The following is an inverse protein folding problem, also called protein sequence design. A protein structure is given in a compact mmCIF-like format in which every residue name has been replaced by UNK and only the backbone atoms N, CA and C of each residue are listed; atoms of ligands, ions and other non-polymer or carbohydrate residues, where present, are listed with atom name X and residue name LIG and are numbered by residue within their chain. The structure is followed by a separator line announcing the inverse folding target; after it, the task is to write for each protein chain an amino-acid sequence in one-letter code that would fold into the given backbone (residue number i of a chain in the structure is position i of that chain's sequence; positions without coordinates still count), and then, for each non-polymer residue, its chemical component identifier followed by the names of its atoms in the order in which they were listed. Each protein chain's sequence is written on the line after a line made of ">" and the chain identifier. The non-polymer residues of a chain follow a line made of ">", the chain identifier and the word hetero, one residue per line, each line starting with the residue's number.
data_IF_070312724257
#
_entry.id   IF_070312724257
#
_cell.length_a   1.000
_cell.length_b   1.000
_cell.length_c   1.000
_cell.angle_alpha   90.00
_cell.angle_beta   90.00
_cell.angle_gamma   90.00
#
_symmetry.space_group_name_H-M   'P 1'
#
loop_
_entity.id
_entity.type
_entity.pdbx_description
1 polymer ?
#
# COMPACT_ATOMS: atom_id res chain seq x y z
N UNK A 1 16.45 15.98 2.21
CA UNK A 1 16.62 15.09 3.84
C UNK A 1 14.85 16.02 4.62
N UNK A 2 14.30 15.23 4.39
CA UNK A 2 13.04 15.44 5.25
C UNK A 2 12.74 15.56 6.68
N UNK A 3 12.09 16.18 7.24
CA UNK A 3 11.74 16.46 8.58
C UNK A 3 10.58 16.98 8.79
N UNK A 4 10.17 16.03 9.65
CA UNK A 4 8.23 16.13 9.86
C UNK A 4 8.14 15.38 11.38
N UNK A 5 6.89 16.29 12.29
CA UNK A 5 6.49 15.70 13.77
C UNK A 5 4.87 16.47 13.69
N UNK A 6 4.52 15.81 14.29
CA UNK A 6 2.45 15.94 14.60
C UNK A 6 2.78 17.27 14.74
N UNK A 7 1.71 17.99 14.52
CA UNK A 7 1.24 19.27 15.56
C UNK A 7 0.78 19.14 17.17
N UNK A 8 0.32 18.10 17.08
CA UNK A 8 -0.28 17.27 18.41
C UNK A 8 0.88 16.70 19.69
N UNK A 9 2.06 16.71 18.96
CA UNK A 9 3.19 15.98 19.48
C UNK A 9 4.53 16.53 18.82
N UNK A 10 4.71 18.17 19.28
CA UNK A 10 6.05 19.38 19.05
C UNK A 10 7.06 18.39 19.47
N UNK A 11 7.64 18.38 20.05
CA UNK A 11 8.73 17.30 21.08
C UNK A 11 8.70 15.90 20.56
N UNK A 12 7.97 15.71 19.79
CA UNK A 12 8.33 13.93 19.23
C UNK A 12 9.26 14.03 17.40
N UNK A 13 10.04 14.03 17.13
CA UNK A 13 10.62 14.02 15.65
C UNK A 13 10.14 12.73 15.09
N UNK A 14 9.49 12.77 14.31
CA UNK A 14 8.54 10.88 13.60
C UNK A 14 9.48 10.70 12.37
N UNK A 15 9.63 11.59 11.69
CA UNK A 15 11.14 11.55 10.39
C UNK A 15 11.92 12.59 11.12
N UNK A 16 13.51 12.39 11.15
CA UNK A 16 14.30 12.92 10.88
C UNK A 16 15.34 12.85 10.21
N UNK A 17 15.92 13.89 9.19
CA UNK A 17 16.74 13.91 8.17
C UNK A 17 16.67 12.93 7.26
N UNK A 18 15.22 12.10 7.05
CA UNK A 18 14.97 11.34 6.33
C UNK A 18 15.26 11.68 4.68
N UNK A 19 16.84 10.88 3.86
CA UNK A 19 16.92 10.62 2.40
C UNK A 19 16.51 9.57 2.16
N UNK A 20 15.96 9.73 0.57
CA UNK A 20 15.38 8.13 -0.05
C UNK A 20 15.38 8.99 -1.43
N UNK A 21 15.33 8.16 -2.39
CA UNK A 21 15.39 8.02 -3.66
C UNK A 21 14.29 7.21 -4.29
N UNK A 22 13.50 7.21 -4.88
CA UNK A 22 13.00 6.10 -5.66
C UNK A 22 12.97 6.08 -7.03
N UNK A 23 13.19 5.31 -7.60
CA UNK A 23 13.10 5.78 -9.31
C UNK A 23 12.24 5.55 -9.86
N UNK A 24 11.73 5.93 -11.36
CA UNK A 24 11.09 5.50 -12.33
C UNK A 24 10.49 3.94 -13.05
N UNK A 25 9.01 3.33 -12.02
CA UNK A 25 9.14 2.25 -12.98
C UNK A 25 9.43 0.94 -11.62
N UNK A 26 10.16 1.93 -10.04
CA UNK A 26 11.14 0.94 -9.46
C UNK A 26 9.60 0.77 -8.25
N UNK A 27 10.31 -0.44 -7.36
CA UNK A 27 9.78 -0.80 -6.12
C UNK A 27 10.65 -0.43 -5.09
N UNK A 28 10.01 0.54 -4.18
CA UNK A 28 10.47 0.82 -3.13
C UNK A 28 9.72 -0.11 -2.01
N UNK A 29 10.28 -0.75 -1.23
CA UNK A 29 9.82 -1.41 0.32
C UNK A 29 10.35 -0.36 1.24
N UNK A 30 9.44 -0.37 2.48
CA UNK A 30 9.38 0.58 3.64
C UNK A 30 9.71 -0.48 4.68
N UNK A 31 10.68 -0.83 5.37
CA UNK A 31 10.45 -1.92 6.14
C UNK A 31 10.88 -1.43 7.74
N UNK A 32 11.00 -1.93 8.84
CA UNK A 32 10.60 -1.54 10.12
C UNK A 32 10.17 -1.66 11.25
N UNK A 33 10.39 -1.65 12.57
CA UNK A 33 9.37 -1.54 14.10
C UNK A 33 8.33 -0.84 13.65
N UNK A 34 7.01 -1.41 13.90
CA UNK A 34 5.78 -0.44 14.12
C UNK A 34 6.23 1.47 15.09
N UNK A 35 5.52 1.90 14.61
CA UNK A 35 5.90 3.45 15.04
C UNK A 35 7.56 4.13 14.63
N UNK A 36 8.02 3.27 13.56
CA UNK A 36 9.32 3.42 13.04
C UNK A 36 9.18 4.97 11.75
N UNK A 37 7.74 5.67 11.53
CA UNK A 37 7.33 6.63 10.47
C UNK A 37 7.41 5.95 9.19
N UNK A 38 6.80 5.04 8.80
CA UNK A 38 6.51 3.93 7.40
C UNK A 38 5.26 4.82 6.67
N UNK A 39 4.31 5.03 8.00
CA UNK A 39 2.99 4.95 7.74
C UNK A 39 3.09 6.70 7.37
N UNK A 40 4.07 7.66 8.21
CA UNK A 40 3.85 8.86 8.13
C UNK A 40 4.59 9.18 6.74
N UNK A 41 5.56 8.01 6.07
CA UNK A 41 5.97 8.60 4.75
C UNK A 41 5.00 8.70 3.93
N UNK A 42 4.11 7.63 4.00
CA UNK A 42 3.14 7.26 2.81
C UNK A 42 1.82 8.79 2.98
N UNK A 43 1.74 9.63 4.48
CA UNK A 43 0.64 10.64 4.72
C UNK A 43 1.36 11.60 4.31
N UNK A 44 2.89 11.81 3.94
CA UNK A 44 3.44 12.56 3.57
C UNK A 44 3.43 12.79 2.19
N UNK A 45 3.76 11.79 1.27
CA UNK A 45 3.85 11.48 -0.02
C UNK A 45 2.49 11.83 -0.62
N UNK A 46 1.45 11.55 0.30
CA UNK A 46 0.15 12.00 0.04
C UNK A 46 -0.22 13.37 0.56
N UNK A 47 0.57 14.03 0.54
CA UNK A 47 0.60 15.73 1.08
C UNK A 47 -0.74 15.91 2.22
N UNK A 48 -1.19 14.65 2.60
CA UNK A 48 -1.99 14.48 4.30
C UNK A 48 -1.03 16.07 4.79
N UNK A 49 0.12 16.31 5.11
CA UNK A 49 0.72 16.89 5.82
C UNK A 49 1.47 17.70 4.91
N UNK A 50 2.39 18.60 5.23
CA UNK A 50 3.12 19.53 4.87
C UNK A 50 4.64 19.35 5.66
N UNK A 51 6.04 18.87 4.77
CA UNK A 51 6.72 18.90 6.17
C UNK A 51 7.68 19.95 6.65
N UNK A 52 8.07 19.65 7.62
CA UNK A 52 8.94 20.64 8.70
C UNK A 52 10.48 20.87 8.15
N UNK A 53 10.79 20.38 7.50
CA UNK A 53 11.93 20.42 6.66
C UNK A 53 12.46 19.86 5.88
N UNK A 54 13.07 20.48 4.56
CA UNK A 54 13.43 19.61 3.68
C UNK A 54 12.41 19.64 2.48
N UNK A 55 12.58 18.58 1.22
CA UNK A 55 11.33 18.75 0.78
C UNK A 55 10.97 17.24 -0.16
N UNK A 56 9.64 17.32 -0.86
CA UNK A 56 9.54 15.91 -1.45
C UNK A 56 9.13 16.29 -2.73
N UNK A 57 9.84 15.82 -3.50
CA UNK A 57 9.58 15.66 -5.05
C UNK A 57 9.13 14.55 -6.13
N UNK A 58 8.43 15.08 -6.57
CA UNK A 58 7.76 14.13 -8.23
C UNK A 58 8.34 14.91 -9.23
N UNK A 59 9.21 13.94 -9.76
CA UNK A 59 10.04 14.26 -10.90
C UNK A 59 10.64 15.85 -11.17
N UNK A 60 11.19 15.76 -9.99
CA UNK A 60 12.07 17.00 -9.75
C UNK A 60 11.20 18.55 -9.08
N UNK A 61 9.95 18.03 -9.03
CA UNK A 61 8.88 19.42 -8.45
C UNK A 61 8.40 18.66 -7.37
N UNK A 62 8.36 19.84 -6.07
CA UNK A 62 8.56 19.70 -4.72
C UNK A 62 6.83 19.83 -4.69
N UNK A 63 6.40 18.68 -4.05
CA UNK A 63 4.67 17.97 -3.87
C UNK A 63 4.15 19.26 -3.47
N UNK A 64 4.89 20.36 -3.15
CA UNK A 64 4.49 21.79 -2.01
C UNK A 64 3.44 22.71 -3.19
N UNK A 65 4.52 22.75 -4.85
CA UNK A 65 4.18 23.28 -5.46
C UNK A 65 3.32 23.02 -6.50
N UNK A 66 2.92 21.42 -6.82
CA UNK A 66 1.64 20.94 -6.97
C UNK A 66 0.08 21.31 -7.09
N UNK A 67 -0.56 20.90 -7.78
CA UNK A 67 -1.77 20.96 -7.88
C UNK A 67 -2.35 19.68 -7.44
N UNK A 68 -2.83 19.86 -5.64
CA UNK A 68 -3.19 18.44 -5.02
C UNK A 68 -4.23 17.32 -5.54
N UNK A 69 -5.39 17.77 -6.13
CA UNK A 69 -5.86 17.13 -6.49
C UNK A 69 -5.86 16.01 -7.90
N UNK A 70 -5.04 17.14 -8.85
CA UNK A 70 -4.13 16.59 -10.04
C UNK A 70 -2.78 15.27 -9.89
N UNK A 71 -2.47 16.35 -8.91
CA UNK A 71 -0.87 14.83 -8.00
C UNK A 71 -2.02 13.49 -7.53
N UNK A 72 -3.56 13.88 -6.44
CA UNK A 72 -3.70 12.22 -6.59
C UNK A 72 -4.72 11.60 -7.34
N UNK A 73 -4.82 11.93 -8.61
CA UNK A 73 -5.02 11.19 -9.96
C UNK A 73 -4.53 10.19 -10.34
N UNK A 74 -3.00 10.88 -9.75
CA UNK A 74 -1.76 10.01 -10.43
C UNK A 74 -1.11 8.66 -9.53
N UNK A 75 -2.00 8.67 -8.27
CA UNK A 75 -1.52 8.06 -6.88
C UNK A 75 -2.56 6.80 -6.50
N UNK A 76 -2.55 6.04 -6.65
CA UNK A 76 -3.24 4.87 -6.27
C UNK A 76 -3.05 4.31 -4.88
N UNK A 77 -3.52 4.42 -4.11
CA UNK A 77 -3.63 4.13 -2.93
C UNK A 77 -4.36 2.80 -2.47
N UNK A 78 -3.36 1.77 -1.91
CA UNK A 78 -4.04 1.26 -0.93
C UNK A 78 -3.69 0.43 0.62
N UNK A 79 -4.75 0.99 1.52
CA UNK A 79 -4.74 0.85 2.82
C UNK A 79 -5.10 -0.39 3.67
N UNK A 80 -4.59 -0.81 4.69
CA UNK A 80 -5.68 -1.97 5.63
C UNK A 80 -6.92 -1.80 5.86
N UNK A 81 -7.23 -0.32 6.46
CA UNK A 81 -8.63 -0.10 6.39
C UNK A 81 -9.31 0.61 4.99
N UNK A 82 -9.72 0.04 3.80
CA UNK A 82 -10.36 0.67 3.01
C UNK A 82 -12.03 0.83 2.86
N UNK A 83 -11.99 2.38 3.32
CA UNK A 83 -13.81 2.53 3.39
C UNK A 83 -14.24 2.46 1.91
N UNK A 84 -15.78 1.65 1.98
CA UNK A 84 -16.60 1.48 0.78
C UNK A 84 -17.63 2.49 0.95
N UNK A 85 -17.62 3.50 -0.05
CA UNK A 85 -19.77 4.02 -0.41
C UNK A 85 -20.17 3.56 -0.16
N UNK A 86 -21.79 4.21 0.23
CA UNK A 86 -23.05 3.95 -0.29
C UNK A 86 -23.15 3.71 -1.78
N UNK A 87 -22.75 2.98 -2.62
CA UNK A 87 -22.96 2.87 -3.55
C UNK A 87 -23.10 1.33 -4.50
N UNK A 88 -23.74 1.01 -5.46
CA UNK A 88 -23.19 -0.48 -5.95
C UNK A 88 -22.11 -1.12 -5.90
N UNK A 89 -21.65 -2.26 -6.19
CA UNK A 89 -19.80 -2.40 -6.08
C UNK A 89 -19.25 -2.36 -7.08
N UNK A 90 -20.42 -2.32 -8.23
CA UNK A 90 -19.43 -1.83 -9.71
C UNK A 90 -19.49 0.11 -9.54
N UNK A 91 -19.82 0.90 -9.04
CA UNK A 91 -19.88 2.07 -8.58
C UNK A 91 -18.86 2.23 -7.28
N UNK A 92 -18.42 1.56 -6.41
CA UNK A 92 -17.32 1.04 -5.50
C UNK A 92 -16.08 1.15 -6.11
N UNK A 93 -15.89 0.35 -7.31
CA UNK A 93 -15.08 0.00 -8.16
C UNK A 93 -14.40 0.97 -9.25
N UNK A 94 -16.04 1.65 -9.98
CA UNK A 94 -15.35 2.99 -10.84
C UNK A 94 -15.44 4.19 -10.38
N UNK A 95 -15.26 4.05 -8.43
CA UNK A 95 -15.00 5.53 -7.78
C UNK A 95 -13.74 5.96 -7.87
N UNK A 96 -13.67 7.13 -8.36
CA UNK A 96 -12.47 7.96 -8.68
C UNK A 96 -11.63 8.33 -10.09
N UNK A 97 -12.36 7.42 -11.02
CA UNK A 97 -12.03 7.55 -12.10
C UNK A 97 -11.71 9.14 -12.53
N UNK A 98 -11.21 9.34 -13.37
CA UNK A 98 -11.26 10.55 -14.14
C UNK A 98 -13.01 11.04 -14.65
N UNK A 99 -13.83 12.21 -14.33
CA UNK A 99 -14.87 11.98 -15.19
C UNK A 99 -15.30 12.30 -16.59
N UNK A 100 -13.58 12.73 -17.47
CA UNK A 100 -13.97 11.91 -18.70
C UNK A 100 -13.70 10.94 -18.99
N UNK A 101 -12.87 9.67 -18.11
CA UNK A 101 -12.57 8.21 -18.41
C UNK A 101 -13.80 7.73 -18.14
N UNK A 102 -14.78 6.91 -19.17
CA UNK A 102 -15.73 6.39 -18.84
C UNK A 102 -15.79 4.61 -18.24
N UNK A 103 -16.47 4.31 -16.81
CA UNK A 103 -15.99 3.50 -16.37
C UNK A 103 -17.72 2.11 -16.84
N UNK A 104 -16.97 1.56 -18.31
CA UNK A 104 -17.63 0.81 -18.86
C UNK A 104 -17.72 -0.57 -17.95
N UNK A 105 -18.93 -1.30 -18.35
CA UNK A 105 -18.97 -2.20 -17.46
C UNK A 105 -17.64 -3.61 -17.62
N UNK A 106 -17.52 -3.95 -18.98
CA UNK A 106 -16.47 -4.64 -19.19
C UNK A 106 -15.32 -4.41 -18.53
N UNK A 107 -14.53 -3.16 -18.50
CA UNK A 107 -13.41 -2.37 -17.73
C UNK A 107 -13.67 -2.70 -16.85
N UNK A 108 -14.62 -2.66 -15.41
CA UNK A 108 -14.68 -2.77 -14.05
C UNK A 108 -14.91 -4.24 -14.08
N UNK A 109 -15.60 -5.53 -14.93
CA UNK A 109 -15.66 -6.58 -14.37
C UNK A 109 -13.92 -7.10 -14.74
N UNK A 110 -13.37 -6.16 -15.85
CA UNK A 110 -11.80 -6.97 -15.98
C UNK A 110 -11.10 -6.64 -14.47
N UNK A 111 -11.16 -4.72 -14.38
CA UNK A 111 -10.64 -4.90 -12.83
C UNK A 111 -10.68 -5.81 -11.69
N UNK A 112 -11.83 -5.98 -11.97
CA UNK A 112 -12.22 -6.96 -10.33
C UNK A 112 -11.87 -8.53 -10.59
N UNK A 113 -11.78 -8.74 -11.95
CA UNK A 113 -11.04 -10.13 -11.86
C UNK A 113 -9.50 -10.08 -11.49
N UNK A 114 -8.94 -9.23 -11.89
CA UNK A 114 -7.43 -9.14 -11.96
C UNK A 114 -7.01 -8.94 -10.51
N UNK A 115 -8.24 -8.56 -9.58
CA UNK A 115 -8.31 -8.20 -8.24
C UNK A 115 -8.99 -9.39 -7.33
N UNK A 116 -8.87 -10.08 -8.14
CA UNK A 116 -9.61 -11.62 -7.42
C UNK A 116 -10.72 -11.22 -6.92
N UNK A 117 -11.59 -10.06 -7.22
CA UNK A 117 -12.69 -9.83 -6.31
C UNK A 117 -14.11 -10.74 -7.53
N UNK A 118 -14.13 -10.91 -8.86
CA UNK A 118 -15.55 -11.03 -9.79
C UNK A 118 -15.72 -12.69 -9.25
N UNK A 119 -15.27 -13.44 -8.55
CA UNK A 119 -15.98 -14.79 -8.25
C UNK A 119 -16.97 -14.54 -6.82
N UNK A 120 -16.44 -13.53 -5.89
CA UNK A 120 -17.37 -13.70 -4.63
C UNK A 120 -18.37 -12.69 -4.91
N UNK A 121 -18.37 -11.60 -6.26
CA UNK A 121 -19.26 -10.55 -6.75
C UNK A 121 -20.62 -11.19 -7.37
N UNK A 122 -19.89 -12.40 -8.12
CA UNK A 122 -21.21 -13.16 -8.49
C UNK A 122 -21.92 -13.75 -7.88
N UNK A 123 -21.38 -14.32 -6.37
CA UNK A 123 -22.08 -15.02 -5.37
C UNK A 123 -23.63 -14.19 -4.56
N UNK A 124 -23.30 -12.40 -4.64
CA UNK A 124 -24.46 -11.68 -4.39
C UNK A 124 -25.93 -11.73 -5.65
N UNK A 125 -27.11 -11.73 -5.28
CA UNK A 125 -28.22 -12.08 -6.16
C UNK A 125 -28.45 -10.37 -7.15
N UNK A 126 -27.37 -9.80 -6.78
CA UNK A 126 -27.63 -8.54 -7.62
C UNK A 126 -26.26 -7.72 -8.13
N UNK A 127 -24.84 -9.15 -8.03
CA UNK A 127 -23.58 -8.97 -8.64
C UNK A 127 -23.06 -7.90 -8.25
N UNK A 128 -22.67 -6.89 -9.82
CA UNK A 128 -22.21 -6.00 -9.63
C UNK A 128 -23.30 -4.49 -9.26
N UNK A 129 -24.39 -5.09 -9.05
CA UNK A 129 -25.17 -3.66 -8.81
C UNK A 129 -25.54 -3.98 -7.55
N UNK A 130 -24.91 -4.81 -6.52
CA UNK A 130 -25.41 -5.15 -5.16
C UNK A 130 -25.07 -3.81 -4.15
N UNK A 131 -26.18 -2.91 -3.82
CA UNK A 131 -25.87 -1.62 -2.90
C UNK A 131 -24.95 -2.19 -1.75
N UNK A 132 -23.76 -1.43 -1.41
CA UNK A 132 -23.45 -1.45 -0.25
C UNK A 132 -23.95 -0.87 0.75
N UNK A 133 -24.05 -1.19 2.14
CA UNK A 133 -24.59 -0.16 2.91
C UNK A 133 -23.66 0.56 3.24
N UNK A 134 -23.51 1.09 4.64
CA UNK A 134 -22.42 2.32 5.39
C UNK A 134 -21.48 1.57 5.65
N UNK A 135 -20.19 2.06 5.44
CA UNK A 135 -18.91 1.51 5.61
C UNK A 135 -18.51 -0.37 4.94
N UNK A 136 -19.76 -0.40 3.77
CA UNK A 136 -19.48 -1.55 3.44
C UNK A 136 -19.64 -3.08 4.37
N UNK A 137 -20.87 -2.77 5.31
CA UNK A 137 -21.42 -3.66 6.23
C UNK A 137 -21.42 -5.07 6.02
N UNK A 138 -21.79 -5.43 4.89
CA UNK A 138 -21.96 -7.08 4.27
C UNK A 138 -21.03 -7.35 3.56
N UNK A 139 -19.52 -6.82 3.45
CA UNK A 139 -18.60 -7.65 2.77
C UNK A 139 -17.58 -7.65 3.82
N UNK A 140 -16.45 -8.63 3.86
CA UNK A 140 -15.72 -9.18 4.90
C UNK A 140 -14.25 -8.23 4.70
N UNK A 141 -13.04 -8.47 5.69
CA UNK A 141 -11.94 -7.26 5.31
C UNK A 141 -12.06 -7.65 3.84
N UNK A 142 -11.27 -9.12 3.62
CA UNK A 142 -10.66 -9.21 2.34
C UNK A 142 -11.65 -8.80 1.51
N UNK A 143 -12.87 -8.90 1.06
CA UNK A 143 -13.70 -8.80 -0.05
C UNK A 143 -13.27 -7.12 0.30
N UNK A 144 -13.57 -6.47 1.05
CA UNK A 144 -13.60 -4.66 0.63
C UNK A 144 -11.92 -4.86 0.29
N UNK A 145 -10.69 -5.01 1.03
CA UNK A 145 -9.41 -5.56 0.26
C UNK A 145 -9.48 -5.45 -1.18
N UNK A 146 -10.27 -6.10 -1.56
CA UNK A 146 -10.10 -6.81 -2.90
C UNK A 146 -10.62 -5.75 -3.86
N UNK A 147 -12.17 -5.67 -3.61
CA UNK A 147 -12.47 -4.04 -4.19
C UNK A 147 -12.06 -3.04 -4.50
N UNK A 148 -10.46 -2.72 -3.28
CA UNK A 148 -10.18 -1.03 -2.99
C UNK A 148 -9.04 -1.83 -4.10
N UNK A 149 -8.50 -3.02 -4.65
CA UNK A 149 -7.57 -3.25 -5.70
C UNK A 149 -8.24 -3.33 -6.82
N UNK A 150 -9.49 -3.86 -6.93
CA UNK A 150 -10.29 -3.18 -7.90
C UNK A 150 -10.05 -2.16 -8.40
N UNK A 151 -10.63 -1.30 -7.58
CA UNK A 151 -10.52 0.43 -7.75
C UNK A 151 -8.87 0.94 -8.38
N UNK A 152 -8.20 0.50 -7.74
CA UNK A 152 -6.55 0.64 -8.49
C UNK A 152 -6.48 0.19 -9.75
N UNK A 153 -6.50 -0.88 -9.58
CA UNK A 153 -6.43 -1.57 -11.21
C UNK A 153 -7.03 -0.94 -12.32
N UNK A 154 -8.38 -0.31 -12.07
CA UNK A 154 -9.10 0.19 -13.50
C UNK A 154 -8.85 1.60 -13.60
N UNK A 155 -7.98 2.58 -12.44
CA UNK A 155 -7.40 3.81 -12.63
C UNK A 155 -6.39 3.75 -12.95
N UNK A 156 -5.36 3.35 -12.92
CA UNK A 156 -3.95 2.38 -13.15
C UNK A 156 -3.10 3.75 -12.92
N UNK A 157 -3.02 3.68 -11.87
CA UNK A 157 -2.23 5.05 -11.58
C UNK A 157 -0.62 5.00 -12.10
N UNK A 158 -0.29 5.96 -11.74
CA UNK A 158 1.40 6.21 -12.08
C UNK A 158 2.21 6.01 -10.79
N UNK A 159 1.98 6.34 -9.54
CA UNK A 159 2.09 5.92 -8.29
C UNK A 159 1.47 4.85 -7.49
N UNK A 160 1.88 3.72 -6.99
CA UNK A 160 1.05 2.77 -6.07
C UNK A 160 1.88 3.07 -4.51
N UNK A 161 0.89 3.54 -3.80
CA UNK A 161 1.33 3.79 -2.38
C UNK A 161 0.28 2.34 -1.73
N UNK A 162 0.85 1.07 -1.35
CA UNK A 162 0.72 0.28 -0.68
C UNK A 162 0.73 -0.12 0.93
N UNK A 163 0.09 0.33 1.61
CA UNK A 163 0.29 0.66 3.54
C UNK A 163 -0.35 -0.56 4.07
N UNK A 164 0.35 -1.12 4.71
CA UNK A 164 -0.40 -2.79 5.85
C UNK A 164 -1.26 -3.55 4.60
N UNK A 165 -1.61 -3.75 3.60
CA UNK A 165 -3.17 -4.06 2.92
C UNK A 165 -3.29 -5.38 3.28
N UNK A 166 -2.40 -6.35 3.80
CA UNK A 166 -2.78 -7.28 4.48
C UNK A 166 -3.10 -7.97 5.85
N UNK A 167 -2.48 -6.97 7.15
CA UNK A 167 -2.01 -6.83 8.34
C UNK A 167 -3.70 -7.78 8.99
N UNK A 168 -4.40 -7.42 8.76
CA UNK A 168 -5.88 -7.71 9.39
C UNK A 168 -6.70 -8.75 9.03
N UNK A 169 -6.33 -9.72 7.50
CA UNK A 169 -7.28 -10.84 7.11
C UNK A 169 -7.00 -11.75 7.70
N UNK A 170 -7.86 -13.09 7.70
CA UNK A 170 -7.62 -14.17 7.90
C UNK A 170 -6.78 -14.69 6.75
N UNK A 171 -6.52 -16.16 6.81
CA UNK A 171 -5.40 -16.80 6.16
C UNK A 171 -6.32 -16.87 4.21
N UNK A 172 -7.08 -17.11 4.19
CA UNK A 172 -7.43 -17.55 2.75
C UNK A 172 -7.79 -16.06 1.97
N UNK A 173 -8.35 -15.20 2.92
CA UNK A 173 -8.73 -13.79 2.37
C UNK A 173 -7.52 -13.30 2.01
N UNK A 174 -6.02 -13.48 2.69
CA UNK A 174 -5.03 -13.22 2.84
C UNK A 174 -4.15 -13.18 1.40
N UNK A 175 -4.37 -15.11 1.40
CA UNK A 175 -3.86 -15.28 -0.20
C UNK A 175 -4.20 -14.69 -1.60
N UNK A 176 -5.43 -14.90 -1.42
CA UNK A 176 -6.08 -13.60 -2.73
C UNK A 176 -6.14 -12.08 -2.68
N UNK A 177 -5.88 -11.76 -1.52
CA UNK A 177 -5.25 -9.93 -1.56
C UNK A 177 -3.77 -9.74 -1.84
N UNK A 178 -3.51 -10.67 -1.74
CA UNK A 178 -1.03 -10.96 -1.89
C UNK A 178 -1.62 -11.21 -3.50
N UNK A 179 -2.19 -12.55 -3.93
CA UNK A 179 -1.97 -12.30 -5.29
C UNK A 179 -2.18 -11.19 -5.82
N UNK A 180 -3.57 -10.72 -5.43
CA UNK A 180 -3.95 -9.17 -6.26
C UNK A 180 -3.11 -8.28 -6.23
N UNK A 181 -2.26 -8.19 -5.42
CA UNK A 181 -0.75 -6.95 -5.03
C UNK A 181 -0.18 -7.64 -5.79
N UNK A 182 0.39 -8.74 -5.84
CA UNK A 182 1.94 -9.46 -6.23
C UNK A 182 1.62 -8.91 -7.87
N UNK A 183 -0.11 -8.84 -8.90
CA UNK A 183 -0.48 -9.31 -10.03
C UNK A 183 0.06 -7.56 -9.84
N UNK A 184 -0.51 -6.42 -9.14
CA UNK A 184 -0.82 -5.11 -9.21
C UNK A 184 0.65 -4.50 -9.81
N UNK A 185 1.84 -4.58 -8.75
CA UNK A 185 3.01 -4.42 -8.82
C UNK A 185 3.74 -5.10 -10.43
N UNK A 186 3.42 -6.36 -10.81
CA UNK A 186 4.14 -7.07 -11.37
C UNK A 186 3.38 -6.23 -12.85
N UNK A 187 2.13 -5.71 -13.25
CA UNK A 187 2.24 -5.47 -14.38
C UNK A 187 2.57 -4.28 -15.17
N UNK A 188 4.06 -3.60 -14.10
CA UNK A 188 4.79 -3.00 -14.33
C UNK A 188 4.50 -1.25 -15.03
N UNK A 189 5.21 -0.66 -15.33
CA UNK A 189 4.98 0.97 -15.20
C UNK A 189 4.77 1.95 -13.50
N UNK A 190 4.27 1.52 -13.30
CA UNK A 190 4.08 1.90 -11.92
C UNK A 190 5.17 2.66 -11.26
N UNK A 191 5.70 3.77 -10.25
CA UNK A 191 6.49 3.90 -9.25
C UNK A 191 5.81 3.20 -7.98
N UNK A 192 6.06 2.11 -7.35
CA UNK A 192 5.75 1.62 -6.07
C UNK A 192 6.42 1.77 -4.90
N UNK A 193 6.16 2.34 -3.77
CA UNK A 193 6.23 2.41 -2.04
C UNK A 193 5.31 1.67 -1.69
N UNK A 194 5.67 0.82 -1.01
CA UNK A 194 5.50 -0.42 -0.42
C UNK A 194 5.44 -0.24 1.15
N UNK A 195 4.81 -0.11 2.13
CA UNK A 195 4.85 -0.16 3.65
C UNK A 195 4.68 -1.97 3.68
N UNK A 196 5.48 -2.38 4.05
CA UNK A 196 5.63 -4.48 4.22
C UNK A 196 5.62 -4.50 5.69
N UNK A 197 4.88 -5.62 6.20
CA UNK A 197 4.77 -5.81 7.33
C UNK A 197 5.35 -7.67 6.94
N UNK A 198 5.26 -7.87 5.63
CA UNK A 198 5.05 -9.21 5.18
C UNK A 198 6.78 -9.60 3.95
N UNK A 199 7.40 -10.43 4.44
CA UNK A 199 8.55 -10.69 3.73
C UNK A 199 8.65 -11.05 2.27
N UNK A 200 7.02 -11.86 1.87
CA UNK A 200 7.16 -12.19 0.55
C UNK A 200 6.84 -10.63 -0.05
N UNK A 201 6.35 -9.58 0.08
CA UNK A 201 6.10 -8.23 -0.26
C UNK A 201 7.39 -7.62 -1.04
N UNK A 202 8.31 -7.89 0.27
CA UNK A 202 9.67 -6.88 0.44
C UNK A 202 10.28 -7.63 -0.53
N UNK A 203 10.44 -8.87 -0.95
CA UNK A 203 11.25 -9.48 -1.56
C UNK A 203 11.94 -9.61 -3.23
N UNK A 204 10.54 -9.00 -3.48
CA UNK A 204 10.84 -8.87 -5.07
C UNK A 204 10.72 -7.09 -5.59
N UNK A 205 10.71 -6.32 -4.05
CA UNK A 205 11.25 -4.62 -4.19
C UNK A 205 12.48 -4.56 -5.13
N UNK A 206 12.43 -3.85 -5.41
CA UNK A 206 13.71 -3.19 -6.36
C UNK A 206 14.75 -2.69 -5.33
N UNK A 207 14.14 -1.73 -4.48
CA UNK A 207 14.60 -1.53 -3.08
C UNK A 207 14.09 -1.41 -1.96
N UNK A 208 15.15 -1.91 -1.09
CA UNK A 208 14.36 -2.11 0.39
C UNK A 208 14.71 -0.87 1.13
N UNK A 209 14.44 -0.02 2.21
CA UNK A 209 14.78 0.99 2.76
C UNK A 209 14.05 0.35 4.09
N UNK A 210 14.99 0.12 5.40
CA UNK A 210 14.82 -0.12 6.13
C UNK A 210 14.77 1.36 7.30
N UNK A 211 13.98 1.21 8.19
CA UNK A 211 13.21 2.56 8.39
C UNK A 211 13.71 2.67 9.93
N UNK A 212 14.83 3.33 11.02
CA UNK A 212 14.51 3.35 12.17
C UNK A 212 14.75 4.58 12.47
N UNK A 213 13.78 5.15 13.98
CA UNK A 213 13.83 6.60 14.83
C UNK A 213 13.31 7.37 13.64
N UNK A 214 12.76 7.69 12.51
CA UNK A 214 12.40 8.47 11.59
C UNK A 214 13.56 8.44 10.60
N UNK A 215 14.76 7.60 10.01
CA UNK A 215 15.63 7.26 9.62
C UNK A 215 15.75 6.26 8.46
N UNK A 216 16.19 6.66 7.14
CA UNK A 216 16.80 5.20 6.34
C UNK A 216 17.78 4.64 7.07
N UNK A 217 18.12 3.64 7.63
CA UNK A 217 19.19 3.14 8.63
C UNK A 217 20.32 2.32 7.91
N UNK A 218 19.57 1.59 6.52
CA UNK A 218 19.89 0.62 5.74
C UNK A 218 19.30 0.77 4.08
N UNK A 219 19.84 0.16 3.19
CA UNK A 219 19.36 0.86 1.55
C UNK A 219 19.90 -0.74 1.03
N UNK A 220 19.50 -1.46 0.28
CA UNK A 220 19.85 -2.51 -0.86
C UNK A 220 19.01 -2.96 -1.41
N UNK A 221 18.81 -3.94 -2.03
CA UNK A 221 18.48 -5.51 -2.43
C UNK A 221 17.80 -6.36 -1.44
N UNK A 222 17.23 -7.05 -1.73
CA UNK A 222 16.91 -7.99 -0.50
C UNK A 222 18.10 -8.90 0.25
N UNK A 223 19.16 -9.35 -1.26
CA UNK A 223 20.61 -10.07 -0.70
C UNK A 223 21.49 -9.38 -0.05
N UNK A 224 21.58 -7.84 -0.78
CA UNK A 224 22.44 -7.46 0.10
C UNK A 224 22.17 -7.22 1.63
N UNK A 225 21.44 -6.60 1.71
CA UNK A 225 20.74 -6.76 3.11
C UNK A 225 20.52 -7.75 4.12
N UNK A 226 20.36 -9.23 3.44
CA UNK A 226 20.46 -10.71 4.06
C UNK A 226 21.94 -10.71 4.36
N UNK A 227 22.99 -10.68 4.03
CA UNK A 227 24.30 -10.77 3.86
C UNK A 227 24.77 -10.23 4.66
N UNK A 228 24.35 -8.77 5.60
CA UNK A 228 24.86 -7.80 6.34
C UNK A 228 25.25 -8.28 7.37
N UNK A 229 26.36 -8.53 7.76
CA UNK A 229 26.57 -9.03 9.52
C UNK A 229 25.83 -7.57 10.28
N UNK A 230 25.37 -8.14 11.66
CA UNK A 230 24.67 -7.34 12.11
C UNK A 230 23.54 -6.63 11.91
N UNK A 231 23.01 -6.94 10.26
CA UNK A 231 21.93 -6.17 9.60
C UNK A 231 20.60 -5.84 10.27
N UNK A 232 20.02 -4.59 10.97
CA UNK A 232 18.62 -4.52 10.90
C UNK A 232 17.77 -4.86 10.35
N UNK A 233 17.67 -5.39 9.10
CA UNK A 233 17.03 -6.18 8.42
C UNK A 233 16.91 -7.60 8.39
N UNK A 234 18.57 -7.94 8.52
CA UNK A 234 18.48 -9.33 9.01
C UNK A 234 18.04 -10.01 10.18
N UNK A 235 18.13 -8.49 11.10
CA UNK A 235 17.02 -9.37 12.57
C UNK A 235 15.92 -9.10 12.34
N UNK A 236 15.44 -8.35 11.51
CA UNK A 236 13.80 -8.28 11.49
C UNK A 236 12.81 -9.78 10.55
N UNK A 237 13.48 -10.05 9.97
CA UNK A 237 13.53 -11.69 9.32
C UNK A 237 13.75 -12.55 9.94
N UNK A 238 14.55 -12.37 10.73
CA UNK A 238 14.71 -13.57 11.83
C UNK A 238 13.70 -13.49 12.78
N UNK A 239 12.95 -12.22 13.23
CA UNK A 239 11.96 -12.27 14.20
C UNK A 239 10.76 -12.80 13.49
N UNK A 240 10.68 -12.56 12.34
CA UNK A 240 9.06 -12.87 11.53
C UNK A 240 9.30 -14.66 11.24
N UNK A 241 10.48 -14.81 10.62
CA UNK A 241 10.48 -16.74 11.04
C UNK A 241 10.36 -16.74 12.39
N UNK A 242 10.53 -17.00 13.31
CA UNK A 242 10.40 -17.14 14.54
C UNK A 242 8.59 -17.09 15.03
N UNK A 243 8.22 -16.24 15.03
CA UNK A 243 6.56 -15.80 14.68
C UNK A 243 6.07 -16.32 14.21
N UNK A 244 6.31 -17.22 12.57
CA UNK A 244 5.58 -17.88 11.99
C UNK A 244 5.87 -19.46 12.19
N UNK A 245 6.58 -19.75 12.97
CA UNK A 245 7.14 -21.50 13.26
C UNK A 245 6.21 -21.19 14.46
N UNK A 246 6.43 -19.92 15.18
CA UNK A 246 5.34 -20.33 16.55
C UNK A 246 3.93 -20.97 16.54
N UNK A 247 3.37 -19.63 15.70
CA UNK A 247 1.76 -19.91 15.22
C UNK A 247 1.20 -20.92 14.54
N UNK A 248 2.61 -21.69 13.64
CA UNK A 248 2.56 -22.91 12.94
C UNK A 248 2.36 -24.26 14.08
N UNK A 249 2.99 -24.59 15.26
CA UNK A 249 2.84 -25.01 16.12
C UNK A 249 1.98 -25.26 17.09
N UNK A 250 1.49 -24.39 17.18
CA UNK A 250 0.00 -24.02 18.38
C UNK A 250 -1.17 -23.82 17.12
N UNK A 251 -1.11 -24.36 15.88
CA UNK A 251 -2.44 -24.72 15.09
C UNK A 251 -2.09 -26.31 15.03
N UNK A 252 -1.51 -26.68 15.42
CA UNK A 252 -1.16 -28.39 15.27
C UNK A 252 -1.62 -29.16 16.41
N UNK A 253 -1.32 -28.34 17.65
CA UNK A 253 -1.61 -28.98 19.02
C UNK A 253 -3.43 -28.29 19.38
#
# INVERSE_FOLDING_TARGET
>A
KVKFWYQMRPNTMVIDDMDMVVAPGSTAALVGKSGGGKTTVVSLLLRYYDVKGGSITFDGKDIRSLNLASTHRHIGLVMQDMQMFNHSIGGNIGYGLDPETEATEEKIIAAAKAANAHDFIMTFPDAYETRLGERGIRLSGGQRQRLAIARVFLRNPQMLLLDEATSALDLESEAAVQEALDRLVAIGGHTAVVVAHRLSTVRHATKINVISAGKVCESGTHEELVEKEGGVYAGLLALQRRKKNETISEARD
#
